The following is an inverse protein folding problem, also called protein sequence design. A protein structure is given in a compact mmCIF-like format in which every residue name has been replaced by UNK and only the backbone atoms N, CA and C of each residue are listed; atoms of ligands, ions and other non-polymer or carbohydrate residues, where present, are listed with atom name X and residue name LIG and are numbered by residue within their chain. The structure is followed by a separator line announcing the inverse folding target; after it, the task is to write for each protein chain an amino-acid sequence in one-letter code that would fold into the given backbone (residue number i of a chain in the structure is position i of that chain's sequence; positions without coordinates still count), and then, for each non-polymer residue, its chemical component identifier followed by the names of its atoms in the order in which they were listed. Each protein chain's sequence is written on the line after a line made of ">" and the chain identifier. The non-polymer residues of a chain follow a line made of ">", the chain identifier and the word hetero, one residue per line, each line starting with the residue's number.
data_IF_471747386089
#
_entry.id   IF_471747386089
#
_cell.length_a   1.000
_cell.length_b   1.000
_cell.length_c   1.000
_cell.angle_alpha   90.00
_cell.angle_beta   90.00
_cell.angle_gamma   90.00
#
_symmetry.space_group_name_H-M   'P 1'
#
loop_
_entity.id
_entity.type
_entity.pdbx_description
1 polymer ?
#
# COMPACT_ATOMS: atom_id res chain seq x y z
N UNK A 1 -18.44 8.30 -5.33
CA UNK A 1 -18.69 9.33 -4.90
C UNK A 1 -17.72 9.32 -3.88
N UNK A 2 -17.09 7.88 -3.29
CA UNK A 2 -16.41 7.62 -2.22
C UNK A 2 -14.95 7.11 -2.25
N UNK A 3 -14.49 7.24 -3.90
CA UNK A 3 -13.02 7.02 -4.05
C UNK A 3 -12.43 7.95 -3.96
N UNK A 4 -12.70 8.90 -4.23
CA UNK A 4 -11.37 10.53 -4.44
C UNK A 4 -11.09 11.10 -3.14
N UNK A 5 -11.19 10.56 -1.96
CA UNK A 5 -11.22 11.14 -0.82
C UNK A 5 -9.65 10.96 -0.31
N UNK A 6 -9.04 9.66 -0.73
CA UNK A 6 -7.85 9.14 -0.54
C UNK A 6 -6.75 9.27 -1.05
N UNK A 7 -6.93 9.50 -2.72
CA UNK A 7 -6.12 10.31 -3.73
C UNK A 7 -5.86 11.38 -3.44
N UNK A 8 -6.84 12.28 -3.28
CA UNK A 8 -6.52 13.64 -2.72
C UNK A 8 -5.29 13.89 -1.66
N UNK A 9 -5.44 12.40 -0.63
CA UNK A 9 -4.69 12.83 0.51
C UNK A 9 -2.92 12.60 0.09
N UNK A 10 -3.33 11.62 -0.69
CA UNK A 10 -1.32 10.49 -1.46
C UNK A 10 -1.03 11.93 -1.99
N UNK A 11 -1.72 12.20 -3.07
CA UNK A 11 -1.21 13.18 -4.33
C UNK A 11 -0.94 14.91 -3.42
N UNK A 12 -1.68 15.31 -2.12
CA UNK A 12 -1.11 16.16 -1.52
C UNK A 12 0.29 16.04 -0.47
N UNK A 13 0.21 14.79 -0.06
CA UNK A 13 1.71 14.45 0.29
C UNK A 13 2.59 14.77 -0.19
N UNK A 14 2.55 15.20 -1.55
CA UNK A 14 3.48 15.17 -3.06
C UNK A 14 3.72 16.74 -3.10
N UNK A 15 3.01 17.24 -2.56
CA UNK A 15 3.08 18.79 -2.36
C UNK A 15 4.09 19.58 -1.58
N UNK A 16 5.41 19.79 -1.94
CA UNK A 16 6.13 20.81 -0.97
C UNK A 16 5.86 21.74 0.06
N UNK A 17 4.43 21.58 0.10
CA UNK A 17 4.20 23.16 1.20
C UNK A 17 3.81 22.86 2.38
N UNK A 18 3.66 21.24 2.04
CA UNK A 18 3.19 20.66 3.86
C UNK A 18 4.30 20.26 4.75
N UNK A 19 4.56 21.16 5.98
CA UNK A 19 5.50 21.00 6.60
C UNK A 19 5.13 20.28 8.14
N UNK A 20 3.72 19.65 7.73
CA UNK A 20 2.84 18.20 8.21
C UNK A 20 2.88 16.86 7.64
N UNK A 21 3.89 16.41 7.44
CA UNK A 21 3.26 14.79 6.78
C UNK A 21 2.29 14.31 6.65
N UNK A 22 1.53 13.93 6.20
CA UNK A 22 0.45 13.19 6.42
C UNK A 22 0.39 11.75 7.30
N UNK A 23 -0.34 11.84 8.44
CA UNK A 23 -0.60 10.77 9.18
C UNK A 23 -1.72 9.88 8.55
N UNK A 24 -1.10 8.55 8.57
CA UNK A 24 -3.10 7.69 8.78
C UNK A 24 -2.88 6.26 9.87
N UNK A 25 -4.00 5.89 9.91
CA UNK A 25 -4.56 5.45 11.17
C UNK A 25 -3.76 3.77 10.29
N UNK A 26 -2.82 3.53 11.17
CA UNK A 26 -2.02 2.02 11.11
C UNK A 26 -2.52 0.75 11.87
N UNK A 27 -3.03 0.93 12.81
CA UNK A 27 -4.19 0.06 13.40
C UNK A 27 -5.28 -0.44 12.53
N UNK A 28 -6.49 -1.60 12.98
CA UNK A 28 -7.71 -2.21 12.60
C UNK A 28 -8.46 -0.80 12.31
N UNK A 29 -8.33 -0.48 13.98
CA UNK A 29 -9.23 0.66 14.28
C UNK A 29 -8.34 1.84 15.54
N UNK A 30 -8.45 2.37 15.60
CA UNK A 30 -8.20 4.00 16.49
C UNK A 30 -9.40 4.48 17.06
N UNK A 31 -9.11 4.72 18.26
CA UNK A 31 -10.24 5.67 18.65
C UNK A 31 -9.81 7.28 18.79
N UNK A 32 -10.99 7.71 18.89
CA UNK A 32 -10.45 9.01 19.03
C UNK A 32 -11.62 9.78 20.37
N UNK A 33 -10.44 10.41 20.91
CA UNK A 33 -11.11 10.98 22.26
C UNK A 33 -11.24 12.62 22.36
N UNK A 34 -11.80 13.07 22.64
CA UNK A 34 -12.01 14.49 23.16
C UNK A 34 -10.86 14.97 24.22
N UNK A 35 -10.44 14.26 24.99
CA UNK A 35 -9.24 14.27 26.02
C UNK A 35 -8.89 12.93 26.09
N UNK A 36 -7.31 12.89 26.57
CA UNK A 36 -7.04 11.29 26.94
C UNK A 36 -7.76 10.77 27.89
N UNK A 37 -8.52 11.61 28.62
CA UNK A 37 -8.99 11.40 30.32
C UNK A 37 -10.32 11.10 30.04
N UNK A 38 -11.55 10.76 29.03
CA UNK A 38 -12.27 11.43 28.40
C UNK A 38 -12.84 10.13 27.90
N UNK A 39 -14.15 9.77 27.70
CA UNK A 39 -14.33 8.46 26.73
C UNK A 39 -14.45 8.47 25.25
N UNK A 40 -14.05 7.85 24.03
CA UNK A 40 -13.73 7.69 22.76
C UNK A 40 -14.86 8.41 22.29
N UNK A 41 -14.92 8.73 21.47
CA UNK A 41 -16.41 9.48 20.88
C UNK A 41 -16.79 8.97 18.89
N UNK A 42 -15.32 8.48 18.20
CA UNK A 42 -15.75 8.27 17.65
C UNK A 42 -14.23 7.09 17.18
N UNK A 43 -14.58 5.94 16.56
CA UNK A 43 -13.92 5.40 15.71
C UNK A 43 -13.07 5.67 14.20
N UNK A 44 -11.55 5.47 14.08
CA UNK A 44 -11.28 5.65 12.76
C UNK A 44 -10.84 4.50 12.42
N UNK A 45 -11.33 4.65 11.19
CA UNK A 45 -10.89 2.81 10.55
C UNK A 45 -9.04 2.99 10.19
N UNK A 46 -8.93 1.74 9.88
CA UNK A 46 -7.55 1.50 9.48
C UNK A 46 -7.48 2.45 7.72
N UNK A 47 -6.08 3.07 8.07
CA UNK A 47 -5.63 4.28 7.08
C UNK A 47 -6.28 5.80 6.57
N UNK A 48 -7.72 5.66 7.72
CA UNK A 48 -7.72 7.08 7.70
C UNK A 48 -7.08 8.02 7.80
N UNK A 49 -6.58 8.77 6.85
CA UNK A 49 -6.13 9.93 6.86
C UNK A 49 -6.48 11.09 8.15
N UNK A 50 -5.17 11.32 8.76
CA UNK A 50 -5.15 12.63 9.75
C UNK A 50 -3.91 13.15 9.29
N UNK A 51 -4.51 14.71 10.39
CA UNK A 51 -3.22 15.66 10.48
C UNK A 51 -2.86 15.39 11.83
N UNK A 52 -1.49 15.51 12.16
CA UNK A 52 -1.49 16.16 13.55
C UNK A 52 -1.64 17.30 13.71
N UNK A 53 -1.77 17.70 15.09
CA UNK A 53 -1.85 19.33 15.64
C UNK A 53 -0.53 19.03 16.39
N UNK A 54 -0.90 18.84 18.08
CA UNK A 54 0.06 18.70 18.96
C UNK A 54 0.31 17.51 19.59
N UNK A 55 1.17 17.60 20.12
CA UNK A 55 1.73 16.37 20.90
C UNK A 55 1.51 16.36 22.57
N UNK A 56 0.77 15.23 23.22
CA UNK A 56 0.52 15.43 24.62
C UNK A 56 1.26 13.95 25.19
N UNK A 57 2.28 14.04 25.44
CA UNK A 57 3.06 12.12 26.04
C UNK A 57 2.93 11.57 25.08
N UNK A 58 2.19 10.63 25.04
CA UNK A 58 1.73 9.33 24.37
C UNK A 58 0.29 9.53 23.19
N UNK A 59 -0.26 11.34 23.57
CA UNK A 59 -1.51 11.41 22.64
C UNK A 59 -1.29 12.29 21.59
N UNK A 60 -1.22 12.18 20.85
CA UNK A 60 -1.51 12.75 18.85
C UNK A 60 -2.81 13.53 19.15
N UNK A 61 -2.77 15.00 19.31
CA UNK A 61 -4.25 15.32 19.08
C UNK A 61 -3.91 15.64 17.54
N UNK A 62 -5.32 15.67 16.99
CA UNK A 62 -5.38 15.22 15.08
C UNK A 62 -6.31 15.67 14.65
N UNK A 63 -6.58 15.88 13.57
CA UNK A 63 -7.75 16.44 12.69
C UNK A 63 -8.15 15.50 11.35
N UNK A 64 -9.03 15.29 11.76
CA UNK A 64 -9.90 13.83 10.17
C UNK A 64 -9.84 14.48 9.30
N UNK A 65 -10.30 14.13 7.70
CA UNK A 65 -10.53 14.70 6.81
C UNK A 65 -11.91 15.16 6.67
N UNK A 66 -12.27 15.05 7.74
CA UNK A 66 -13.98 15.78 7.86
C UNK A 66 -14.14 16.44 8.61
N UNK A 67 -13.27 16.62 9.34
CA UNK A 67 -12.99 18.16 10.31
C UNK A 67 -12.74 17.59 11.58
N UNK A 68 -13.49 16.28 12.23
CA UNK A 68 -13.30 15.74 13.30
C UNK A 68 -12.22 16.13 14.13
N UNK A 69 -11.72 16.71 15.26
CA UNK A 69 -10.93 16.86 16.36
C UNK A 69 -10.70 16.13 17.39
N UNK A 70 -9.42 15.17 17.97
CA UNK A 70 -9.58 14.96 19.22
C UNK A 70 -8.50 14.25 19.26
N UNK A 71 -7.82 13.42 20.20
CA UNK A 71 -6.72 12.60 21.03
C UNK A 71 -6.67 11.28 20.35
N UNK A 72 -5.57 10.46 19.35
CA UNK A 72 -5.32 9.44 19.53
C UNK A 72 -3.79 8.88 19.52
N UNK A 73 -4.17 7.69 20.16
CA UNK A 73 -2.56 7.07 20.75
C UNK A 73 -1.53 6.57 19.83
N UNK A 74 -0.12 8.02 20.10
CA UNK A 74 0.73 7.51 19.02
C UNK A 74 1.39 6.84 18.33
N UNK A 75 1.12 5.31 18.98
CA UNK A 75 1.61 4.55 18.39
C UNK A 75 0.37 3.78 17.40
N UNK A 76 -0.74 4.38 17.28
CA UNK A 76 -2.12 4.05 16.32
C UNK A 76 -1.89 4.56 15.04
N UNK A 77 -1.01 5.77 14.81
CA UNK A 77 -0.71 6.28 13.69
C UNK A 77 0.91 5.96 13.14
N UNK A 78 0.59 5.69 11.77
CA UNK A 78 1.99 6.07 10.93
C UNK A 78 1.99 7.37 9.85
N UNK A 79 3.12 7.54 9.12
CA UNK A 79 3.29 7.70 8.04
C UNK A 79 4.42 7.39 7.51
N UNK A 80 4.31 6.06 7.58
CA UNK A 80 5.30 5.12 6.38
C UNK A 80 4.58 4.69 5.55
N UNK A 81 5.39 4.90 4.55
CA UNK A 81 5.02 4.49 3.07
C UNK A 81 5.86 3.99 1.99
N UNK A 82 5.92 3.17 1.00
CA UNK A 82 6.38 2.86 -0.18
C UNK A 82 6.81 3.21 -1.22
N UNK A 83 7.75 3.49 -1.94
CA UNK A 83 7.36 3.80 -3.11
C UNK A 83 8.36 3.04 -4.15
N UNK A 84 7.84 2.24 -5.20
CA UNK A 84 8.39 1.44 -6.38
C UNK A 84 8.89 2.25 -7.73
N UNK A 85 9.63 2.31 -8.13
CA UNK A 85 10.09 2.95 -10.00
C UNK A 85 10.46 1.73 -10.30
N UNK A 86 9.88 1.15 -11.48
CA UNK A 86 10.25 0.01 -12.22
C UNK A 86 11.35 0.41 -13.11
N UNK A 87 11.07 1.43 -13.58
CA UNK A 87 12.77 2.35 -14.88
C UNK A 87 13.79 2.70 -13.34
N UNK A 88 13.73 2.57 -12.10
CA UNK A 88 15.33 2.73 -11.47
C UNK A 88 15.29 1.30 -11.01
N UNK A 89 13.95 0.31 -10.72
CA UNK A 89 14.10 -0.92 -10.46
C UNK A 89 14.73 -0.51 -9.14
N UNK A 90 14.43 -0.21 -8.16
CA UNK A 90 14.16 0.35 -6.29
C UNK A 90 12.97 0.68 -6.03
N UNK A 91 13.25 0.43 -4.42
CA UNK A 91 11.83 0.51 -3.55
C UNK A 91 12.43 1.61 -2.72
N UNK A 92 12.01 2.45 -2.70
CA UNK A 92 12.17 3.42 -1.69
C UNK A 92 11.35 3.68 -0.29
N UNK A 93 11.83 3.73 0.76
CA UNK A 93 10.99 3.46 1.98
C UNK A 93 11.02 5.07 2.69
N UNK A 94 10.01 5.96 2.76
CA UNK A 94 9.30 6.78 3.39
C UNK A 94 8.79 7.17 4.66
N UNK A 95 9.08 8.49 5.56
CA UNK A 95 8.37 8.47 6.42
C UNK A 95 7.68 10.22 6.11
N UNK A 96 6.71 9.95 6.13
CA UNK A 96 6.35 11.54 5.66
C UNK A 96 7.00 11.92 4.08
N UNK A 97 7.09 13.11 4.02
CA UNK A 97 8.17 13.37 2.71
C UNK A 97 9.26 12.82 3.06
N UNK A 98 9.89 12.72 4.06
CA UNK A 98 11.68 12.01 4.00
C UNK A 98 11.70 10.62 3.56
N UNK A 99 12.69 10.62 2.75
CA UNK A 99 13.56 9.44 1.88
C UNK A 99 13.86 9.21 3.57
N UNK A 100 13.58 7.48 4.23
CA UNK A 100 14.68 7.00 4.80
C UNK A 100 15.89 5.87 4.45
N UNK A 101 15.32 5.34 3.47
CA UNK A 101 15.74 4.58 2.69
C UNK A 101 15.65 3.80 1.51
N UNK A 102 16.38 3.64 0.55
CA UNK A 102 16.70 2.54 -0.86
C UNK A 102 16.79 1.29 -0.97
N UNK A 103 16.62 0.61 -2.00
CA UNK A 103 17.21 -0.89 -1.92
C UNK A 103 16.42 -1.27 -3.50
N UNK A 104 18.04 -1.49 -4.19
CA UNK A 104 17.64 -2.53 -5.71
C UNK A 104 16.46 -3.52 -5.38
N UNK A 105 15.80 -3.51 -6.44
CA UNK A 105 14.51 -4.56 -6.70
C UNK A 105 14.76 -5.34 -7.78
N UNK A 106 14.36 -6.73 -7.95
CA UNK A 106 14.55 -7.79 -8.97
C UNK A 106 12.77 -7.45 -9.60
N UNK A 107 12.43 -7.44 -10.84
CA UNK A 107 10.99 -7.36 -11.07
C UNK A 107 10.65 -8.56 -12.07
N UNK A 108 9.06 -8.93 -12.38
CA UNK A 108 8.93 -9.42 -13.46
C UNK A 108 9.50 -8.95 -14.73
N UNK A 109 9.52 -9.96 -15.86
CA UNK A 109 9.75 -9.04 -17.36
C UNK A 109 8.94 -8.15 -17.64
N UNK A 110 9.48 -7.46 -18.77
CA UNK A 110 8.86 -6.23 -19.04
C UNK A 110 8.17 -5.10 -17.80
N UNK A 111 9.47 -4.49 -17.50
CA UNK A 111 8.92 -3.68 -16.23
C UNK A 111 8.20 -2.16 -16.80
N UNK A 112 8.70 -2.35 -18.02
CA UNK A 112 7.92 -1.04 -18.78
C UNK A 112 6.56 -0.90 -19.04
N UNK A 113 5.76 -2.02 -18.88
CA UNK A 113 4.71 -1.82 -19.03
C UNK A 113 3.60 -2.26 -17.62
N UNK A 114 2.81 -1.66 -17.46
CA UNK A 114 1.49 -2.13 -16.81
C UNK A 114 1.06 -3.59 -16.88
N UNK A 115 0.65 -3.72 -15.81
CA UNK A 115 0.07 -5.45 -15.64
C UNK A 115 -1.36 -5.16 -16.03
N UNK A 116 -2.10 -6.05 -16.49
CA UNK A 116 -3.10 -6.08 -17.41
C UNK A 116 -3.78 -7.73 -17.18
N UNK A 117 -3.50 -8.49 -17.38
CA UNK A 117 -4.06 -9.45 -16.81
C UNK A 117 -3.30 -10.64 -16.04
N UNK A 118 -3.57 -11.76 -16.09
CA UNK A 118 -2.57 -12.14 -15.33
C UNK A 118 -1.17 -13.56 -16.48
N UNK A 119 -0.27 -13.83 -16.15
CA UNK A 119 0.77 -14.30 -16.88
C UNK A 119 0.64 -15.68 -17.24
N UNK A 120 1.26 -16.62 -17.66
CA UNK A 120 1.38 -17.90 -18.09
C UNK A 120 2.32 -18.54 -18.40
N UNK A 121 2.74 -19.89 -18.58
CA UNK A 121 4.08 -20.32 -19.47
C UNK A 121 4.01 -19.84 -21.07
N UNK A 122 3.46 -19.46 -21.35
CA UNK A 122 2.16 -19.78 -22.99
C UNK A 122 2.30 -17.70 -22.99
N UNK A 123 1.82 -17.39 -22.07
CA UNK A 123 2.35 -15.64 -21.91
C UNK A 123 2.83 -14.93 -20.79
N UNK A 124 4.58 -15.24 -21.16
CA UNK A 124 5.63 -15.26 -19.26
C UNK A 124 5.93 -13.51 -19.52
N UNK A 125 5.18 -12.76 -20.95
CA UNK A 125 5.25 -11.32 -21.00
C UNK A 125 4.28 -10.42 -19.90
N UNK A 126 3.07 -11.23 -19.58
CA UNK A 126 2.18 -10.70 -18.91
C UNK A 126 2.60 -11.14 -17.73
N UNK A 127 4.04 -11.67 -16.73
CA UNK A 127 4.04 -12.01 -15.63
C UNK A 127 4.95 -9.99 -15.14
N UNK A 128 4.27 -8.96 -15.86
CA UNK A 128 4.65 -7.92 -15.35
C UNK A 128 4.46 -7.49 -14.16
N UNK A 129 5.07 -6.55 -13.37
CA UNK A 129 4.46 -5.48 -11.92
C UNK A 129 3.36 -4.43 -12.09
N UNK A 130 2.43 -4.81 -11.72
CA UNK A 130 1.21 -3.80 -11.88
C UNK A 130 1.18 -2.57 -11.28
N UNK A 131 1.10 -1.29 -12.21
CA UNK A 131 1.31 0.22 -11.98
C UNK A 131 -0.17 1.01 -10.85
N UNK A 132 0.45 1.28 -9.93
CA UNK A 132 -0.51 2.30 -9.56
C UNK A 132 -0.30 2.48 -7.98
N UNK A 133 -1.32 3.00 -7.05
CA UNK A 133 -1.64 2.85 -5.78
C UNK A 133 -2.14 1.93 -5.13
N UNK A 134 -1.47 0.97 -3.80
CA UNK A 134 -1.87 0.03 -3.49
C UNK A 134 -1.63 -0.03 -1.75
N UNK A 135 -2.17 -0.78 -1.22
CA UNK A 135 -1.21 -1.15 0.46
C UNK A 135 -1.41 -2.60 0.31
N UNK A 136 -0.31 -2.67 1.77
CA UNK A 136 -0.02 -4.30 2.36
C UNK A 136 -1.66 -4.52 2.83
N UNK A 137 -1.89 -5.36 2.01
CA UNK A 137 -2.90 -6.48 2.81
C UNK A 137 -2.93 -6.95 3.57
N UNK A 138 -1.74 -8.03 3.13
CA UNK A 138 -1.38 -9.15 4.32
C UNK A 138 0.42 -8.87 4.75
N UNK A 139 1.00 -9.65 5.66
CA UNK A 139 1.78 -9.94 6.05
C UNK A 139 2.16 -11.42 5.91
N UNK A 140 3.09 -12.13 5.36
CA UNK A 140 3.76 -13.23 5.61
C UNK A 140 4.85 -13.91 5.56
N UNK A 141 5.21 -13.94 7.71
CA UNK A 141 7.08 -14.25 7.93
C UNK A 141 7.24 -15.54 7.74
N UNK A 142 6.49 -16.37 6.96
CA UNK A 142 6.92 -17.22 6.52
C UNK A 142 6.75 -18.18 5.08
N UNK A 143 7.23 -17.04 4.16
CA UNK A 143 6.61 -17.04 3.23
C UNK A 143 7.91 -18.18 2.57
N UNK A 144 7.80 -18.96 1.34
CA UNK A 144 8.97 -19.31 0.99
C UNK A 144 9.77 -18.74 -0.47
N UNK A 145 9.52 -17.54 -0.44
CA UNK A 145 11.08 -16.34 -0.51
C UNK A 145 10.69 -16.09 0.66
N UNK A 146 11.31 -16.60 2.13
CA UNK A 146 11.80 -15.73 3.30
C UNK A 146 10.92 -15.39 3.99
N UNK A 147 10.37 -13.58 3.26
CA UNK A 147 9.05 -12.86 4.01
C UNK A 147 8.37 -12.34 2.44
N UNK A 148 7.04 -11.69 3.33
CA UNK A 148 6.51 -11.31 1.90
C UNK A 148 5.35 -10.55 2.34
N UNK A 149 5.58 -9.16 2.09
CA UNK A 149 3.89 -8.00 1.73
C UNK A 149 3.14 -8.16 1.05
N UNK A 150 1.95 -8.77 1.00
CA UNK A 150 0.90 -9.17 -0.07
C UNK A 150 0.57 -7.28 -0.29
N UNK A 151 -0.02 -7.41 -1.49
CA UNK A 151 -0.61 -6.01 -2.12
C UNK A 151 -1.97 -6.52 -2.31
N UNK A 152 -2.67 -5.68 -2.14
CA UNK A 152 -4.01 -5.65 -2.33
C UNK A 152 -4.43 -5.29 -4.05
N UNK A 153 -3.47 -5.62 -4.58
CA UNK A 153 -3.78 -6.20 -6.28
C UNK A 153 -4.88 -7.22 -6.58
N UNK A 154 -5.78 -7.24 -7.50
CA UNK A 154 -5.96 -5.83 -8.11
C UNK A 154 -6.73 -5.31 -7.17
N UNK A 155 -6.64 -3.82 -7.81
CA UNK A 155 -7.24 -2.72 -6.93
C UNK A 155 -8.49 -2.59 -7.85
N UNK A 156 -9.72 -1.70 -7.08
CA UNK A 156 -10.60 -0.97 -8.11
C UNK A 156 -10.76 -0.36 -9.60
N UNK A 157 -9.37 0.50 -9.51
CA UNK A 157 -8.90 0.75 -10.80
C UNK A 157 -8.52 -0.21 -11.76
N UNK A 158 -8.18 -1.37 -11.04
CA UNK A 158 -7.44 -2.16 -12.37
C UNK A 158 -8.97 -3.18 -12.66
N UNK A 159 -9.86 -3.57 -11.54
CA UNK A 159 -10.98 -4.07 -11.92
C UNK A 159 -12.11 -3.22 -13.11
N UNK A 160 -12.00 -1.76 -13.07
CA UNK A 160 -12.36 -0.74 -13.76
C UNK A 160 -12.12 -0.98 -15.06
N UNK A 161 -10.48 -0.61 -15.44
CA UNK A 161 -9.98 -0.99 -16.62
C UNK A 161 -10.00 -2.43 -17.32
N UNK A 162 -10.24 -3.58 -16.08
CA UNK A 162 -10.20 -4.64 -16.66
C UNK A 162 -11.73 -5.29 -16.63
N UNK A 163 -12.93 -4.65 -16.11
CA UNK A 163 -13.75 -4.64 -16.80
C UNK A 163 -14.65 -3.61 -17.62
N UNK A 164 -14.10 -2.96 -18.34
CA UNK A 164 -14.31 -1.74 -20.10
C UNK A 164 -12.92 -2.62 -21.17
N UNK A 165 -12.43 -3.54 -20.56
CA UNK A 165 -11.64 -4.02 -21.83
C UNK A 165 -12.37 -5.80 -21.53
N UNK A 166 -13.42 -6.05 -20.75
CA UNK A 166 -14.17 -7.43 -20.97
C UNK A 166 -12.92 -8.38 -20.64
N UNK A 167 -12.22 -8.47 -19.79
CA UNK A 167 -10.96 -8.99 -19.14
C UNK A 167 -11.54 -9.99 -17.63
N UNK A 168 -12.49 -9.56 -17.71
CA UNK A 168 -12.73 -9.82 -15.60
C UNK A 168 -14.22 -9.87 -16.22
N UNK A 169 -15.60 -10.41 -15.33
CA UNK A 169 -16.68 -10.45 -15.03
C UNK A 169 -17.32 -9.50 -14.32
N UNK A 170 -18.33 -8.81 -14.40
CA UNK A 170 -18.92 -7.83 -13.81
C UNK A 170 -18.94 -8.28 -11.84
N UNK A 171 -18.99 -9.55 -11.47
CA UNK A 171 -19.11 -10.23 -10.48
C UNK A 171 -17.36 -10.15 -9.85
N UNK A 172 -16.57 -10.63 -10.93
CA UNK A 172 -15.04 -9.73 -10.08
C UNK A 172 -15.12 -8.96 -9.65
N UNK A 173 -15.69 -8.38 -10.81
CA UNK A 173 -15.39 -6.59 -10.22
C UNK A 173 -16.49 -6.00 -8.91
N UNK A 174 -17.40 -6.43 -8.85
CA UNK A 174 -17.98 -6.30 -7.50
C UNK A 174 -17.13 -6.58 -6.25
N UNK A 175 -16.85 -7.94 -6.74
CA UNK A 175 -15.84 -8.37 -5.30
C UNK A 175 -14.78 -7.75 -4.89
N UNK A 176 -14.02 -7.44 -5.81
CA UNK A 176 -12.47 -6.24 -5.61
C UNK A 176 -12.86 -4.82 -5.28
N UNK A 177 -13.68 -4.27 -5.78
CA UNK A 177 -13.98 -2.82 -5.11
C UNK A 177 -14.83 -3.29 -3.72
N UNK A 178 -15.61 -3.96 -2.81
CA UNK A 178 -16.09 -4.53 -2.17
C UNK A 178 -14.93 -5.06 -1.21
N UNK A 179 -14.10 -5.50 -1.82
CA UNK A 179 -12.89 -6.02 -1.26
C UNK A 179 -12.17 -4.74 -0.69
N UNK A 180 -11.51 -3.81 -1.63
CA UNK A 180 -11.04 -2.37 -1.39
C UNK A 180 -11.62 -1.60 -0.28
N UNK A 181 -13.04 -1.44 -0.70
CA UNK A 181 -13.45 -0.51 0.34
C UNK A 181 -13.72 -1.06 2.05
N UNK A 182 -13.65 -2.43 1.93
CA UNK A 182 -13.47 -2.91 3.17
C UNK A 182 -12.36 -2.67 3.43
N UNK A 183 -10.99 -2.54 3.12
CA UNK A 183 -9.94 -2.83 3.46
C UNK A 183 -9.05 -4.44 3.28
N UNK A 184 -9.90 -5.07 2.56
CA UNK A 184 -10.14 -6.75 2.79
C UNK A 184 -8.81 -7.51 1.71
N UNK A 185 -8.72 -8.58 2.00
CA UNK A 185 -7.80 -9.31 0.20
C UNK A 185 -8.97 -8.94 -0.76
N UNK A 186 -8.21 -8.67 -2.19
CA UNK A 186 -9.51 -9.15 -2.55
C UNK A 186 -8.83 -10.38 -3.57
N UNK A 187 -9.86 -10.81 -4.09
CA UNK A 187 -10.10 -12.13 -4.93
C UNK A 187 -8.51 -11.70 -5.28
N UNK A 188 -7.63 -13.52 -4.95
CA UNK A 188 -6.13 -13.15 -5.46
C UNK A 188 -6.01 -14.62 -6.66
N UNK A 189 -7.42 -14.77 -7.63
CA UNK A 189 -7.16 -15.54 -8.29
C UNK A 189 -7.90 -15.24 -9.86
N UNK A 190 -8.45 -13.95 -9.88
CA UNK A 190 -8.91 -13.03 -11.31
C UNK A 190 -8.42 -13.36 -12.64
N UNK A 191 -8.79 -13.04 -13.32
CA UNK A 191 -8.44 -13.19 -15.11
C UNK A 191 -7.24 -11.67 -15.18
N UNK A 192 -6.83 -10.69 -13.95
CA UNK A 192 -5.97 -10.01 -13.75
C UNK A 192 -4.75 -10.16 -13.24
N UNK A 193 -4.94 -11.41 -12.38
CA UNK A 193 -4.04 -11.79 -11.51
C UNK A 193 -4.28 -11.48 -10.05
N UNK A 194 -3.14 -11.52 -9.10
CA UNK A 194 -3.26 -11.74 -7.88
C UNK A 194 -2.24 -11.82 -7.19
N UNK A 195 -2.08 -12.16 -6.15
CA UNK A 195 -0.50 -12.46 -5.45
C UNK A 195 0.38 -11.90 -5.26
N UNK A 196 0.69 -10.08 -6.10
CA UNK A 196 1.64 -9.38 -6.08
C UNK A 196 2.04 -8.94 -4.70
N UNK A 197 3.36 -9.34 -4.30
CA UNK A 197 3.98 -9.55 -2.99
C UNK A 197 5.52 -8.44 -3.56
N UNK A 198 5.59 -7.89 -2.42
CA UNK A 198 6.94 -6.99 -2.13
C UNK A 198 7.69 -8.41 -1.24
N UNK A 199 8.28 -9.23 -1.17
CA UNK A 199 9.17 -10.81 -0.90
C UNK A 199 10.96 -10.48 -0.51
N UNK A 200 11.45 -11.50 0.01
CA UNK A 200 12.58 -11.73 0.12
C UNK A 200 13.75 -12.63 -1.48
N UNK A 201 14.40 -13.21 -1.22
CA UNK A 201 15.23 -13.92 -2.25
C UNK A 201 15.20 -12.76 -3.31
N UNK A 202 15.17 -11.98 -3.61
CA UNK A 202 15.47 -11.03 -4.88
C UNK A 202 17.68 -10.75 -4.61
N UNK A 203 17.92 -10.87 -6.08
CA UNK A 203 19.30 -10.94 -6.31
C UNK A 203 19.99 -10.15 -5.65
N UNK A 204 19.12 -8.69 -5.80
CA UNK A 204 19.72 -7.51 -5.84
C UNK A 204 20.59 -6.65 -6.88
N UNK A 205 20.49 -7.95 -7.57
CA UNK A 205 21.14 -6.89 -8.88
C UNK A 205 20.09 -6.70 -10.48
N UNK A 206 18.77 -6.20 -9.90
CA UNK A 206 18.20 -5.63 -10.82
C UNK A 206 17.87 -6.48 -11.79
N UNK A 207 17.78 -7.50 -11.89
CA UNK A 207 17.05 -9.34 -12.42
C UNK A 207 15.73 -8.42 -12.84
N UNK A 208 15.40 -9.16 -14.12
CA UNK A 208 14.14 -9.10 -14.28
C UNK A 208 13.31 -10.52 -14.31
N UNK A 209 12.68 -11.58 -13.38
CA UNK A 209 12.83 -13.11 -12.87
C UNK A 209 11.39 -12.99 -12.66
N UNK A 210 10.79 -12.23 -11.51
CA UNK A 210 9.73 -12.52 -10.93
C UNK A 210 7.78 -13.06 -11.56
N UNK A 211 7.10 -13.58 -11.30
CA UNK A 211 5.96 -13.25 -11.87
C UNK A 211 5.27 -12.16 -12.05
N UNK A 212 5.51 -11.09 -11.83
CA UNK A 212 5.08 -9.96 -11.38
C UNK A 212 5.45 -9.26 -9.95
N UNK A 213 6.01 -10.11 -9.21
CA UNK A 213 6.12 -9.42 -7.85
C UNK A 213 7.57 -8.08 -7.84
N UNK A 214 7.78 -7.43 -6.48
CA UNK A 214 8.72 -6.78 -6.10
C UNK A 214 9.90 -7.81 -5.19
N UNK A 215 11.00 -8.08 -5.96
CA UNK A 215 11.74 -9.48 -5.07
C UNK A 215 12.94 -8.29 -4.40
N UNK A 216 13.41 -8.39 -3.36
CA UNK A 216 14.35 -7.78 -2.19
C UNK A 216 15.31 -8.73 -1.67
N UNK A 217 16.37 -8.46 -1.56
CA UNK A 217 17.58 -9.57 -0.71
C UNK A 217 16.57 -9.30 0.72
N UNK A 218 16.82 -10.18 1.56
CA UNK A 218 16.84 -10.83 2.46
C UNK A 218 17.04 -9.80 4.00
N UNK A 219 18.16 -9.26 3.28
CA UNK A 219 18.44 -7.79 4.65
C UNK A 219 17.75 -6.91 4.33
N UNK A 220 17.44 -6.50 3.19
CA UNK A 220 16.47 -5.54 2.82
C UNK A 220 14.93 -5.78 3.15
N UNK A 221 14.55 -6.43 2.94
CA UNK A 221 12.97 -6.83 3.30
C UNK A 221 13.40 -6.75 5.25
N UNK A 222 14.14 -7.37 5.64
CA UNK A 222 14.32 -7.38 6.69
C UNK A 222 14.43 -5.81 7.74
N UNK A 223 15.29 -5.16 6.69
CA UNK A 223 15.25 -3.99 7.37
C UNK A 223 13.59 -2.87 7.34
N UNK A 224 12.45 -3.37 6.03
CA UNK A 224 11.59 -3.11 6.30
C UNK A 224 10.37 -3.56 6.97
N UNK A 225 10.57 -5.11 7.12
CA UNK A 225 9.52 -5.71 7.95
C UNK A 225 9.19 -4.67 8.90
N UNK A 226 9.67 -4.45 9.98
CA UNK A 226 9.39 -4.02 11.18
C UNK A 226 8.68 -2.37 11.15
N UNK A 227 9.14 -1.93 9.93
CA UNK A 227 8.60 -0.45 9.70
C UNK A 227 7.36 -0.38 8.76
N UNK A 228 7.06 -1.51 8.30
CA UNK A 228 5.79 -1.89 7.58
C UNK A 228 4.52 -2.37 8.35
N UNK A 229 3.53 -1.98 8.40
CA UNK A 229 2.39 -2.71 8.92
C UNK A 229 1.13 -3.01 7.76
N UNK A 230 0.41 -3.77 8.23
CA UNK A 230 -0.82 -3.85 7.35
C UNK A 230 -1.68 -2.87 6.74
N UNK A 231 -2.27 -2.34 6.09
CA UNK A 231 -2.61 -0.66 5.57
C UNK A 231 -1.34 -0.01 4.99
N UNK A 232 0.11 -0.59 5.15
CA UNK A 232 0.78 0.72 4.82
C UNK A 232 0.81 0.64 3.08
N UNK A 233 0.71 2.22 2.82
CA UNK A 233 0.53 2.17 1.37
C UNK A 233 1.47 2.45 0.48
N UNK A 234 1.76 1.78 -0.59
CA UNK A 234 2.36 1.44 -1.55
C UNK A 234 2.25 2.40 -2.97
N UNK A 235 3.11 2.72 -3.28
CA UNK A 235 2.97 3.41 -5.05
C UNK A 235 3.91 2.72 -5.48
N UNK A 236 3.57 1.92 -6.91
CA UNK A 236 4.54 1.65 -8.19
C UNK A 236 4.02 2.29 -8.99
N UNK A 237 5.38 3.12 -9.65
CA UNK A 237 5.59 3.89 -10.88
C UNK A 237 6.15 3.46 -11.67
N UNK A 238 5.98 3.87 -13.32
CA UNK A 238 6.99 3.46 -14.02
C UNK A 238 8.16 3.43 -14.11
#
# INVERSE_FOLDING_TARGET
>A
MFTLGIWLGLLVALSPDSSTGLYYVAVEQALLYQAPANGAYLALSRREPVRLLTRQGYWWRVRTQDGAEGYVEAHALSNVWLRVSKRQQRLYLYRGTTLVRSFPVDLGPNPYADKVQRGSLANPDDWRTPEGVFYVAAKNARSRYYKALVLNYPTADHALRGLQEGRISPAEYRAIVEAEAAFRMPPMNTALGGWIEIHGQGTGQQVNWTQGCVALRNEDIDALWPLVVVGTPVLIEP
#
